data_IF_033029843092
#
_entry.id   IF_033029843092
#
_cell.length_a   1.000
_cell.length_b   1.000
_cell.length_c   1.000
_cell.angle_alpha   90.00
_cell.angle_beta   90.00
_cell.angle_gamma   90.00
#
_symmetry.space_group_name_H-M   'P 1'
#
loop_
_entity.id
_entity.type
_entity.pdbx_description
1 polymer ?
#
# COMPACT_ATOMS: atom_id res chain seq x y z
N UNK A 1 -9.08 36.34 21.47
CA UNK A 1 -7.99 35.94 20.57
C UNK A 1 -8.08 35.77 19.25
N UNK A 2 -7.21 36.07 18.35
CA UNK A 2 -7.12 36.05 16.49
C UNK A 2 -7.15 34.20 16.88
N UNK A 3 -8.04 33.43 15.67
CA UNK A 3 -7.99 32.34 15.41
C UNK A 3 -6.75 32.29 15.04
N UNK A 4 -5.68 31.32 15.88
CA UNK A 4 -4.51 30.75 15.09
C UNK A 4 -4.63 30.10 13.68
N UNK A 5 -4.25 31.16 12.40
CA UNK A 5 -4.59 30.58 11.32
C UNK A 5 -3.61 29.60 11.12
N UNK A 6 -3.36 28.11 10.68
CA UNK A 6 -2.15 27.59 10.62
C UNK A 6 -2.46 27.97 8.91
N UNK A 7 -1.48 27.43 8.08
CA UNK A 7 -0.96 27.53 7.11
C UNK A 7 -1.28 26.35 6.07
N UNK A 8 -1.52 26.30 4.33
CA UNK A 8 -1.62 24.79 4.04
C UNK A 8 -0.47 24.79 3.53
N UNK A 9 0.25 23.26 2.95
CA UNK A 9 1.28 22.94 2.10
C UNK A 9 0.61 23.34 0.75
N UNK A 10 1.26 24.32 -0.05
CA UNK A 10 0.99 24.91 -1.38
C UNK A 10 1.85 23.45 -2.67
N UNK A 11 2.62 23.33 -2.11
CA UNK A 11 3.33 21.99 -3.37
C UNK A 11 4.22 21.19 -2.50
N UNK A 12 4.57 19.86 -2.87
CA UNK A 12 5.23 18.61 -2.45
C UNK A 12 6.51 18.80 -1.93
N UNK A 13 7.18 20.13 -2.43
CA UNK A 13 8.99 20.45 -2.13
C UNK A 13 8.83 21.12 -0.56
N UNK A 14 7.76 22.15 -0.09
CA UNK A 14 6.96 22.29 0.82
C UNK A 14 6.85 21.41 1.98
N UNK A 15 5.98 20.85 1.77
CA UNK A 15 5.47 19.54 2.05
C UNK A 15 6.71 18.68 2.78
N UNK A 16 7.61 17.92 1.66
CA UNK A 16 8.87 17.23 1.98
C UNK A 16 9.43 17.68 3.03
N UNK A 17 10.09 19.18 2.84
CA UNK A 17 10.90 19.62 3.68
C UNK A 17 10.61 19.91 5.14
N UNK A 18 9.24 20.17 5.02
CA UNK A 18 8.77 20.96 6.44
C UNK A 18 8.45 18.94 7.36
N UNK A 19 8.60 17.78 6.79
CA UNK A 19 8.56 16.51 7.26
C UNK A 19 9.83 16.33 7.34
N UNK A 20 10.99 16.66 6.93
CA UNK A 20 12.31 16.80 7.07
C UNK A 20 12.43 17.49 8.80
N UNK A 21 12.29 18.86 8.78
CA UNK A 21 12.09 19.62 9.75
C UNK A 21 11.69 19.08 10.91
N UNK A 22 9.87 18.59 11.23
CA UNK A 22 9.99 17.99 11.75
C UNK A 22 10.71 16.81 12.56
N UNK A 23 11.06 16.39 11.98
CA UNK A 23 11.86 15.07 12.65
C UNK A 23 13.64 15.72 12.79
N UNK A 24 13.95 16.75 12.61
CA UNK A 24 15.16 17.22 12.36
C UNK A 24 15.56 17.54 13.89
N UNK A 25 14.65 17.75 14.71
CA UNK A 25 15.04 18.01 16.17
C UNK A 25 13.80 19.05 17.44
N UNK A 26 13.83 18.77 18.04
CA UNK A 26 12.83 19.48 18.65
C UNK A 26 12.22 20.91 18.60
N UNK A 27 13.20 21.94 18.21
CA UNK A 27 13.38 23.30 17.87
C UNK A 27 12.60 23.21 16.19
N UNK A 28 12.93 22.82 15.71
CA UNK A 28 12.47 22.64 14.20
C UNK A 28 10.73 22.41 14.37
N UNK A 29 10.96 21.29 14.75
CA UNK A 29 9.28 20.50 15.63
C UNK A 29 8.52 21.85 15.58
N UNK A 30 9.24 22.21 17.00
CA UNK A 30 8.38 23.67 17.57
C UNK A 30 8.00 24.91 16.52
N UNK A 31 9.11 24.97 15.54
CA UNK A 31 8.58 25.89 14.40
C UNK A 31 7.70 25.63 13.43
N UNK A 32 7.83 24.42 13.14
CA UNK A 32 6.62 23.86 12.39
C UNK A 32 5.14 24.05 12.98
N UNK A 33 5.03 23.24 14.14
CA UNK A 33 3.84 23.34 14.70
C UNK A 33 3.60 25.16 14.96
N UNK A 34 4.55 25.48 15.43
CA UNK A 34 3.99 27.35 15.24
C UNK A 34 2.96 27.89 13.78
N UNK A 35 3.28 26.95 12.88
CA UNK A 35 3.31 27.46 11.51
C UNK A 35 1.92 27.00 11.05
N UNK A 36 2.04 25.46 10.76
CA UNK A 36 1.20 24.59 10.59
C UNK A 36 0.39 23.46 11.67
N UNK A 37 0.61 23.78 12.60
CA UNK A 37 0.24 23.49 13.70
C UNK A 37 0.58 21.61 13.72
N UNK A 38 -0.20 20.92 14.65
CA UNK A 38 0.21 19.46 14.76
C UNK A 38 0.24 18.62 13.79
N UNK A 39 1.08 17.58 13.28
CA UNK A 39 0.83 17.02 12.21
C UNK A 39 -0.55 16.36 12.01
N UNK A 40 -1.67 16.04 12.47
CA UNK A 40 -2.20 15.34 12.04
C UNK A 40 -3.41 16.49 11.29
N UNK A 41 -3.49 17.39 12.02
CA UNK A 41 -4.07 18.86 11.67
C UNK A 41 -3.49 19.84 10.54
N UNK A 42 -3.02 19.23 9.60
CA UNK A 42 -1.92 19.41 8.30
C UNK A 42 -3.04 19.72 7.04
N UNK A 43 -3.22 20.69 6.43
CA UNK A 43 -4.77 20.97 5.24
C UNK A 43 -3.10 21.19 3.92
N UNK A 44 -3.27 20.42 2.39
CA UNK A 44 -3.10 20.56 1.26
C UNK A 44 -3.56 21.13 0.59
N UNK A 45 -3.45 22.20 -0.35
CA UNK A 45 -3.50 22.74 -1.12
C UNK A 45 -3.39 21.70 -2.61
N UNK A 46 -3.97 22.43 -3.62
CA UNK A 46 -3.93 21.08 -4.88
C UNK A 46 -2.78 20.92 -5.72
N UNK A 47 -1.87 22.03 -5.41
CA UNK A 47 -0.34 21.64 -5.98
C UNK A 47 0.16 20.91 -4.91
N UNK A 48 -0.37 19.89 -4.18
CA UNK A 48 0.42 18.84 -3.04
C UNK A 48 -0.31 17.72 -4.54
N UNK A 49 0.73 17.15 -4.74
CA UNK A 49 0.09 15.90 -5.95
C UNK A 49 0.35 14.55 -5.68
N UNK A 50 1.84 14.83 -4.90
CA UNK A 50 2.91 13.81 -4.34
C UNK A 50 3.39 13.43 -3.16
N UNK A 51 3.02 12.47 -2.64
CA UNK A 51 3.51 11.97 -0.90
C UNK A 51 4.68 10.81 -1.06
N UNK A 52 5.09 11.25 -1.82
CA UNK A 52 6.55 10.44 -2.02
C UNK A 52 7.24 10.41 -0.86
N UNK A 53 7.59 9.38 -0.21
CA UNK A 53 8.67 8.87 0.70
C UNK A 53 8.60 10.04 2.12
N UNK A 54 7.65 10.26 2.80
CA UNK A 54 6.96 11.71 3.34
C UNK A 54 7.54 10.67 5.04
N UNK A 55 7.09 9.30 5.14
CA UNK A 55 7.86 9.32 6.78
C UNK A 55 9.09 7.80 5.99
N UNK A 56 9.65 7.62 4.69
CA UNK A 56 10.64 6.98 4.56
C UNK A 56 11.64 6.84 5.75
N UNK A 57 12.00 5.66 6.30
CA UNK A 57 12.81 4.87 7.30
C UNK A 57 12.59 5.75 9.07
N UNK A 58 11.53 6.16 8.58
CA UNK A 58 10.95 7.04 10.00
C UNK A 58 10.27 5.89 11.90
N UNK A 59 11.30 5.03 11.55
CA UNK A 59 10.86 3.82 12.20
C UNK A 59 9.92 3.95 13.83
N UNK A 60 10.15 5.34 14.21
CA UNK A 60 9.05 5.32 15.47
C UNK A 60 7.96 6.41 15.11
N UNK A 61 7.55 6.13 13.73
CA UNK A 61 6.72 7.26 13.53
C UNK A 61 5.25 6.58 13.46
N UNK A 62 4.37 6.89 14.03
CA UNK A 62 3.00 6.32 14.78
C UNK A 62 2.19 7.65 15.04
N UNK A 63 1.96 8.95 14.56
CA UNK A 63 1.61 10.08 14.97
C UNK A 63 -0.17 9.78 13.90
N UNK A 64 -0.99 10.48 14.49
CA UNK A 64 -2.30 10.09 13.52
C UNK A 64 -2.50 11.36 12.76
N UNK A 65 -2.69 10.54 11.20
CA UNK A 65 -2.60 11.71 9.82
C UNK A 65 -3.95 11.32 9.20
N UNK A 66 -4.71 10.21 10.41
CA UNK A 66 -6.28 10.13 9.50
C UNK A 66 -6.83 11.27 8.87
N UNK A 67 -7.49 12.17 9.23
CA UNK A 67 -7.71 13.10 9.39
C UNK A 67 -7.44 14.12 7.99
N UNK A 68 -6.48 13.85 7.24
CA UNK A 68 -5.78 14.45 5.87
C UNK A 68 -6.55 14.27 4.78
N UNK A 69 -6.97 15.50 4.43
CA UNK A 69 -7.42 15.42 3.17
C UNK A 69 -6.48 15.24 1.71
N UNK A 70 -6.11 14.01 1.51
CA UNK A 70 -5.50 13.88 0.38
C UNK A 70 -5.95 13.32 -1.22
N UNK A 71 -7.14 14.32 -1.22
CA UNK A 71 -8.04 13.74 -2.57
C UNK A 71 -7.27 14.76 -4.12
N UNK A 72 -6.33 15.40 -3.84
CA UNK A 72 -5.74 15.65 -4.56
C UNK A 72 -4.24 14.75 -4.81
N UNK A 73 -4.12 13.76 -3.88
CA UNK A 73 -2.85 13.26 -4.01
C UNK A 73 -3.26 12.45 -5.31
N UNK A 74 -2.06 12.07 -6.25
CA UNK A 74 -1.74 11.19 -7.25
C UNK A 74 -1.25 10.04 -7.03
N UNK A 75 0.45 10.42 -5.80
CA UNK A 75 1.23 9.41 -6.25
C UNK A 75 1.84 9.47 -4.25
N UNK A 76 1.45 8.30 -3.98
CA UNK A 76 2.31 7.82 -2.63
C UNK A 76 2.91 6.92 -2.29
N UNK A 77 3.98 6.87 -3.44
CA UNK A 77 5.43 5.56 -3.64
C UNK A 77 5.92 5.91 -1.89
N UNK A 78 6.61 4.53 -1.54
CA UNK A 78 7.59 4.74 -0.49
C UNK A 78 6.61 5.76 1.03
N UNK A 79 5.72 5.89 0.88
CA UNK A 79 5.01 7.05 1.80
C UNK A 79 5.51 6.43 3.50
N UNK A 80 5.13 5.20 3.98
CA UNK A 80 5.57 4.32 4.70
C UNK A 80 6.32 3.41 4.99
N UNK A 81 7.63 3.45 4.04
CA UNK A 81 8.37 2.19 3.68
C UNK A 81 9.32 2.61 4.90
N UNK A 82 9.71 1.14 5.77
CA UNK A 82 10.74 1.05 6.94
C UNK A 82 9.70 1.82 8.09
N UNK A 83 8.81 2.49 8.33
CA UNK A 83 7.95 3.12 9.07
C UNK A 83 7.50 2.07 10.37
N UNK A 84 8.34 1.02 10.83
CA UNK A 84 7.78 -0.33 11.30
C UNK A 84 6.99 -0.22 12.51
N UNK A 85 7.06 0.92 13.05
CA UNK A 85 6.09 1.04 14.06
C UNK A 85 4.46 1.99 13.64
N UNK A 86 4.26 2.15 12.61
CA UNK A 86 3.12 2.97 11.80
C UNK A 86 1.98 1.76 12.13
N UNK A 87 0.84 2.29 12.81
CA UNK A 87 0.05 1.64 12.77
C UNK A 87 -1.38 2.62 12.95
N UNK A 88 -1.83 3.79 12.14
CA UNK A 88 -2.82 4.78 12.25
C UNK A 88 -3.60 4.61 11.36
N UNK A 89 -4.82 4.31 11.29
CA UNK A 89 -6.17 4.88 10.77
C UNK A 89 -6.05 5.51 9.83
N UNK A 90 -6.10 5.51 8.79
CA UNK A 90 -6.50 5.92 7.20
C UNK A 90 -7.35 5.67 6.69
N UNK A 91 -8.40 4.99 7.48
CA UNK A 91 -9.64 4.86 6.44
C UNK A 91 -10.69 5.62 5.63
N UNK A 92 -10.64 7.09 6.30
CA UNK A 92 -11.20 8.34 5.42
C UNK A 92 -10.21 8.72 4.61
N UNK A 93 -8.93 8.43 3.94
CA UNK A 93 -8.68 8.33 2.91
C UNK A 93 -9.34 8.41 1.62
N UNK A 94 -9.57 9.51 1.29
CA UNK A 94 -9.46 9.34 0.02
C UNK A 94 -8.47 9.17 -1.58
N UNK A 95 -8.46 7.91 -1.33
CA UNK A 95 -7.11 7.54 -2.64
C UNK A 95 -7.95 7.13 -3.84
N UNK A 96 -8.80 7.55 -4.39
CA UNK A 96 -9.61 7.47 -5.87
C UNK A 96 -8.64 7.59 -6.93
N UNK A 97 -7.84 9.36 -6.62
CA UNK A 97 -7.06 9.50 -7.86
C UNK A 97 -5.44 9.07 -7.72
N UNK A 98 -4.69 8.00 -6.58
CA UNK A 98 -4.22 7.52 -6.34
C UNK A 98 -3.23 6.38 -7.95
N UNK A 99 -2.58 6.88 -8.04
CA UNK A 99 -1.94 5.98 -9.53
C UNK A 99 -0.91 4.89 -8.84
N UNK A 100 -0.09 5.23 -8.13
CA UNK A 100 1.27 4.57 -8.06
C UNK A 100 0.94 4.64 -6.20
N UNK A 101 0.61 3.24 -5.93
CA UNK A 101 0.91 2.43 -4.92
C UNK A 101 2.38 1.61 -4.26
N UNK A 102 3.70 2.12 -4.97
CA UNK A 102 4.87 1.19 -5.02
C UNK A 102 5.47 1.35 -3.29
N UNK A 103 5.67 0.41 -2.70
CA UNK A 103 5.85 0.24 -1.67
C UNK A 103 5.73 1.21 -0.17
N UNK A 104 4.12 1.19 -0.42
CA UNK A 104 3.82 2.03 0.41
C UNK A 104 3.87 2.04 2.07
N UNK A 105 3.45 0.86 2.17
CA UNK A 105 3.81 0.04 3.58
C UNK A 105 5.03 -1.51 3.56
N UNK A 106 6.12 -1.27 2.63
CA UNK A 106 6.97 -2.54 2.52
C UNK A 106 7.93 -1.86 4.08
N UNK A 107 7.96 -2.57 4.68
CA UNK A 107 8.34 -3.02 5.89
C UNK A 107 7.84 -2.55 7.12
N UNK A 108 6.44 -1.45 6.94
CA UNK A 108 5.72 -1.12 7.61
C UNK A 108 5.00 -1.94 9.01
N UNK A 109 6.16 -2.79 9.83
CA UNK A 109 5.89 -4.12 10.71
C UNK A 109 4.72 -4.19 11.32
N UNK A 110 4.44 -2.97 12.04
CA UNK A 110 2.91 -2.74 12.57
C UNK A 110 1.79 -2.76 12.38
N UNK A 111 2.01 -2.27 10.88
CA UNK A 111 0.06 -1.58 10.03
C UNK A 111 -0.37 -3.24 9.65
N UNK A 112 -1.49 -2.55 10.46
CA UNK A 112 -2.42 -3.79 10.20
C UNK A 112 -4.19 -3.09 10.43
N UNK A 113 -4.02 -1.65 9.68
CA UNK A 113 -5.38 -1.18 10.07
C UNK A 113 -6.35 -1.03 8.78
N UNK A 114 -7.62 -0.91 8.70
CA UNK A 114 -8.80 -1.08 7.72
C UNK A 114 -8.06 -0.61 6.91
N UNK A 115 -7.79 -0.92 5.82
CA UNK A 115 -8.10 -0.06 3.98
C UNK A 115 -8.91 -0.40 3.33
N UNK A 116 -9.77 -1.48 3.74
CA UNK A 116 -11.30 -2.05 2.74
C UNK A 116 -11.96 -0.70 2.06
N UNK A 117 -12.03 0.49 2.52
CA UNK A 117 -13.00 1.66 2.05
C UNK A 117 -11.66 2.21 1.03
N UNK A 118 -10.57 2.31 0.68
CA UNK A 118 -10.00 2.58 -0.37
C UNK A 118 -10.46 2.31 -1.81
N UNK A 119 -10.68 3.58 -2.27
CA UNK A 119 -11.27 3.01 -4.06
C UNK A 119 -9.56 2.95 -4.86
N UNK A 120 -9.07 1.93 -4.97
CA UNK A 120 -8.21 1.85 -5.55
C UNK A 120 -8.50 1.36 -7.12
N UNK A 121 -9.49 1.31 -7.49
CA UNK A 121 -9.65 1.39 -9.09
C UNK A 121 -8.89 2.50 -10.16
N UNK A 122 -8.25 3.41 -10.19
CA UNK A 122 -7.15 4.36 -10.45
C UNK A 122 -5.83 3.60 -10.79
N UNK A 123 -5.68 3.07 -9.26
CA UNK A 123 -4.05 1.81 -9.53
C UNK A 123 -3.75 1.78 -10.12
N UNK A 124 -2.34 1.97 -10.75
CA UNK A 124 -1.50 1.16 -11.77
C UNK A 124 -0.10 0.25 -11.37
N UNK A 125 0.37 0.48 -10.60
CA UNK A 125 0.88 -0.27 -9.67
C UNK A 125 0.67 -0.01 -8.18
N UNK A 126 0.34 -1.30 -7.80
CA UNK A 126 0.64 -1.56 -6.43
C UNK A 126 1.83 -2.52 -6.35
N UNK A 127 2.88 -2.06 -6.92
CA UNK A 127 4.27 -3.74 -6.76
C UNK A 127 5.19 -3.33 -5.27
N UNK A 128 5.17 -4.29 -4.61
CA UNK A 128 5.87 -4.06 -3.07
C UNK A 128 5.08 -3.34 -1.95
N UNK A 129 3.51 -3.09 -2.23
CA UNK A 129 2.80 -2.97 -1.28
C UNK A 129 3.15 -2.84 0.47
N UNK A 130 2.75 -4.12 0.27
CA UNK A 130 2.92 -4.44 1.86
C UNK A 130 4.10 -5.58 2.14
N UNK A 131 5.14 -5.55 1.42
CA UNK A 131 6.73 -6.07 1.50
C UNK A 131 7.06 -6.66 3.35
N UNK A 132 7.28 -7.08 3.53
CA UNK A 132 7.68 -7.39 5.13
C UNK A 132 6.71 -7.15 6.34
N UNK A 133 5.02 -6.25 5.91
CA UNK A 133 4.58 -5.72 6.69
C UNK A 133 3.56 -7.05 7.77
N UNK A 134 4.55 -7.41 8.39
CA UNK A 134 4.52 -8.90 9.06
C UNK A 134 3.34 -8.93 9.51
N UNK A 135 2.40 -8.10 9.93
CA UNK A 135 1.29 -7.74 10.85
C UNK A 135 -0.56 -7.53 10.14
N UNK A 136 0.30 -7.26 8.76
CA UNK A 136 -0.96 -6.87 7.81
C UNK A 136 -1.89 -8.68 7.39
N UNK A 137 -2.85 -8.30 7.98
CA UNK A 137 -4.15 -9.24 7.89
C UNK A 137 -5.39 -8.65 7.37
N UNK A 138 -5.65 -7.83 6.76
CA UNK A 138 -6.85 -6.89 6.70
C UNK A 138 -7.35 -7.20 5.22
N UNK A 139 -8.83 -7.54 5.18
CA UNK A 139 -9.87 -7.44 4.37
C UNK A 139 -9.56 -6.81 2.98
N UNK A 140 -9.48 -7.37 1.83
CA UNK A 140 -9.34 -6.35 0.55
C UNK A 140 -9.70 -6.86 -0.69
N UNK A 141 -11.29 -7.84 -0.30
CA UNK A 141 -11.87 -8.42 -0.84
C UNK A 141 -12.70 -7.21 -1.97
N UNK A 142 -12.85 -5.91 -1.50
CA UNK A 142 -13.90 -5.36 -2.15
C UNK A 142 -12.96 -4.32 -3.04
N UNK A 143 -11.43 -4.41 -3.24
CA UNK A 143 -10.71 -3.78 -3.76
C UNK A 143 -10.98 -4.01 -5.40
N UNK A 144 -11.11 -2.91 -6.37
CA UNK A 144 -11.35 -3.39 -7.65
C UNK A 144 -9.87 -2.81 -8.35
N UNK A 145 -8.80 -4.28 -8.47
CA UNK A 145 -8.00 -3.99 -9.24
C UNK A 145 -7.67 -4.22 -10.42
N UNK A 146 -8.70 -4.18 -11.09
CA UNK A 146 -8.60 -4.22 -13.04
C UNK A 146 -7.72 -3.38 -13.78
N UNK A 147 -7.19 -2.26 -13.38
CA UNK A 147 -6.58 -1.15 -13.71
C UNK A 147 -4.48 -1.62 -13.30
N UNK A 148 -4.99 -2.01 -12.48
CA UNK A 148 -3.24 -2.70 -12.16
C UNK A 148 -2.50 -3.72 -13.14
N UNK A 149 -1.26 -3.35 -13.10
CA UNK A 149 -0.35 -3.83 -14.64
C UNK A 149 0.82 -4.78 -13.59
N UNK A 150 0.95 -4.00 -12.34
CA UNK A 150 2.18 -4.83 -11.66
C UNK A 150 1.75 -4.85 -10.42
N UNK A 151 2.13 -6.09 -9.56
CA UNK A 151 1.93 -6.29 -8.32
C UNK A 151 3.10 -7.07 -8.08
N UNK A 152 3.84 -7.43 -8.97
CA UNK A 152 5.56 -7.67 -8.04
C UNK A 152 5.28 -7.91 -6.74
N UNK A 153 6.25 -8.86 -6.01
CA UNK A 153 5.77 -9.00 -4.57
C UNK A 153 4.80 -8.13 -3.36
N UNK A 154 3.89 -8.18 -3.87
CA UNK A 154 2.57 -7.09 -3.00
C UNK A 154 2.53 -7.64 -1.75
N UNK A 155 2.78 -8.95 -1.30
CA UNK A 155 2.42 -9.49 0.17
C UNK A 155 4.03 -10.29 0.24
N UNK A 156 5.07 -9.90 -0.46
CA UNK A 156 6.47 -10.82 -0.07
C UNK A 156 6.82 -10.55 1.33
N UNK A 157 6.83 -11.81 2.07
CA UNK A 157 6.91 -11.76 3.56
C UNK A 157 5.79 -11.31 4.80
N UNK A 158 4.54 -11.13 3.54
CA UNK A 158 3.63 -10.54 5.12
C UNK A 158 2.91 -11.75 5.15
N UNK A 159 3.49 -12.26 6.84
CA UNK A 159 3.38 -13.49 7.27
C UNK A 159 2.35 -13.92 7.52
N UNK A 160 1.63 -12.68 8.51
CA UNK A 160 -0.12 -13.16 8.45
C UNK A 160 -1.16 -12.48 7.53
N UNK A 161 -0.18 -12.40 6.20
CA UNK A 161 -1.86 -11.92 5.41
C UNK A 161 -2.59 -13.58 5.11
N UNK A 162 -3.31 -13.62 5.02
CA UNK A 162 -4.70 -14.81 4.50
C UNK A 162 -5.90 -14.30 4.15
N UNK A 163 -6.15 -13.32 3.27
CA UNK A 163 -7.10 -13.08 3.34
C UNK A 163 -7.92 -13.47 1.76
N UNK A 164 -8.79 -13.61 1.28
CA UNK A 164 -9.43 -14.18 0.72
C UNK A 164 -9.70 -13.35 -0.30
N UNK A 165 -8.93 -13.34 -1.89
CA UNK A 165 -8.75 -12.07 -3.08
C UNK A 165 -9.47 -12.67 -4.36
N UNK A 166 -10.43 -14.50 -3.84
CA UNK A 166 -10.55 -14.71 -5.62
C UNK A 166 -11.68 -13.88 -6.14
N UNK A 167 -12.13 -12.90 -5.64
CA UNK A 167 -13.32 -12.13 -6.62
C UNK A 167 -12.36 -10.88 -7.07
N UNK A 168 -10.90 -10.71 -7.62
CA UNK A 168 -10.48 -9.70 -7.77
C UNK A 168 -10.28 -10.08 -9.48
N UNK A 169 -10.43 -9.01 -9.81
CA UNK A 169 -10.29 -8.99 -11.19
C UNK A 169 -9.36 -8.33 -11.76
N UNK A 170 -8.07 -9.49 -12.52
CA UNK A 170 -6.63 -8.82 -12.87
C UNK A 170 -6.63 -8.94 -14.31
N UNK A 171 -7.70 -8.34 -15.07
CA UNK A 171 -7.39 -8.62 -16.46
C UNK A 171 -6.14 -7.82 -17.20
N UNK A 172 -5.91 -6.97 -16.55
CA UNK A 172 -4.86 -6.13 -16.92
C UNK A 172 -2.83 -6.17 -16.44
N UNK A 173 -3.10 -7.52 -15.44
CA UNK A 173 -1.78 -7.38 -14.69
C UNK A 173 -0.85 -8.18 -15.31
N UNK A 174 0.20 -7.92 -15.71
CA UNK A 174 1.48 -8.40 -16.51
C UNK A 174 2.14 -8.91 -15.41
N UNK A 175 2.58 -9.10 -13.91
CA UNK A 175 3.63 -8.92 -13.09
C UNK A 175 2.84 -9.22 -11.96
N UNK A 176 3.30 -10.18 -11.59
CA UNK A 176 2.86 -11.61 -10.50
C UNK A 176 3.94 -12.08 -9.78
N UNK A 177 4.97 -11.73 -10.20
CA UNK A 177 6.15 -12.31 -9.75
C UNK A 177 6.39 -12.29 -8.16
N UNK A 178 6.41 -13.32 -7.32
CA UNK A 178 6.72 -13.52 -5.91
C UNK A 178 5.38 -12.92 -5.66
N UNK A 179 4.17 -12.53 -6.00
CA UNK A 179 3.52 -11.99 -5.22
C UNK A 179 2.92 -12.29 -3.96
N UNK A 180 3.02 -13.43 -3.80
CA UNK A 180 3.00 -13.73 -2.02
C UNK A 180 3.62 -15.34 -1.54
N UNK A 181 5.10 -14.65 -2.28
CA UNK A 181 6.24 -15.19 -1.86
C UNK A 181 6.57 -15.09 -0.33
N UNK A 182 7.15 -16.05 0.44
CA UNK A 182 7.14 -15.93 1.79
C UNK A 182 5.66 -15.84 3.11
N UNK A 183 4.60 -15.41 2.16
CA UNK A 183 3.48 -14.75 3.26
C UNK A 183 2.86 -16.44 3.89
N UNK A 184 3.94 -16.99 4.95
CA UNK A 184 3.36 -18.05 5.09
C UNK A 184 2.63 -18.35 5.74
N UNK A 185 1.35 -17.74 6.15
CA UNK A 185 0.09 -18.04 6.57
C UNK A 185 -0.80 -18.50 5.08
N UNK A 186 -0.48 -17.58 4.20
CA UNK A 186 -1.26 -17.76 3.13
C UNK A 186 -1.90 -18.92 2.30
N UNK A 187 -3.43 -19.58 1.92
CA UNK A 187 -3.82 -20.43 1.81
C UNK A 187 -4.91 -20.70 1.55
N UNK A 188 -4.90 -19.47 0.22
CA UNK A 188 -6.58 -18.99 -0.14
C UNK A 188 -6.85 -19.63 -1.69
N UNK A 189 -7.79 -20.37 -1.79
CA UNK A 189 -8.14 -20.84 -3.40
C UNK A 189 -8.50 -19.24 -4.35
N UNK A 190 -7.29 -19.34 -5.14
CA UNK A 190 -7.17 -17.77 -6.14
C UNK A 190 -7.70 -18.52 -7.56
N UNK A 191 -8.14 -19.98 -7.55
CA UNK A 191 -8.43 -20.47 -8.81
C UNK A 191 -9.38 -19.41 -10.23
N UNK A 192 -10.04 -18.73 -9.37
CA UNK A 192 -11.09 -17.68 -10.34
C UNK A 192 -10.16 -16.88 -11.24
N UNK A 193 -8.80 -16.51 -10.60
CA UNK A 193 -7.69 -16.04 -11.22
C UNK A 193 -7.44 -16.56 -12.69
N UNK A 194 -7.60 -17.71 -13.00
CA UNK A 194 -7.15 -18.51 -14.14
C UNK A 194 -8.07 -18.28 -15.44
N UNK A 195 -9.29 -18.05 -15.31
CA UNK A 195 -10.13 -16.70 -16.68
C UNK A 195 -9.63 -15.64 -17.00
N UNK A 196 -8.91 -14.60 -15.26
CA UNK A 196 -9.06 -13.22 -16.17
C UNK A 196 -7.06 -13.09 -16.22
N UNK A 197 -6.30 -13.58 -15.78
CA UNK A 197 -5.40 -13.51 -16.21
C UNK A 197 -4.73 -13.72 -17.39
N UNK A 198 -3.92 -13.18 -18.18
CA UNK A 198 -3.32 -13.24 -19.28
C UNK A 198 -2.22 -14.08 -19.57
N UNK A 199 -2.16 -14.98 -20.86
CA UNK A 199 -0.82 -15.99 -20.60
C UNK A 199 0.04 -15.44 -20.54
N UNK A 200 0.51 -14.16 -20.73
CA UNK A 200 2.04 -13.48 -20.43
C UNK A 200 2.32 -12.71 -19.05
N UNK A 201 1.41 -13.41 -18.39
CA UNK A 201 1.70 -12.23 -16.75
C UNK A 201 2.82 -13.48 -16.25
N UNK A 202 3.74 -12.58 -15.62
CA UNK A 202 4.87 -13.41 -14.80
C UNK A 202 4.13 -13.51 -13.33
N UNK A 203 3.86 -14.91 -13.01
CA UNK A 203 3.87 -15.50 -11.87
C UNK A 203 4.40 -16.36 -11.28
N UNK A 204 5.66 -16.07 -11.79
CA UNK A 204 7.05 -17.00 -11.13
C UNK A 204 7.30 -16.60 -9.23
N UNK A 205 7.37 -17.86 -9.25
CA UNK A 205 7.17 -18.01 -7.53
C UNK A 205 6.24 -17.32 -6.72
N UNK A 206 5.29 -17.43 -7.63
CA UNK A 206 4.09 -16.11 -6.59
C UNK A 206 3.59 -16.90 -5.04
N UNK A 207 4.08 -18.22 -5.16
CA UNK A 207 3.16 -19.07 -3.62
C UNK A 207 4.50 -19.57 -3.17
N UNK A 208 6.01 -19.41 -3.62
CA UNK A 208 6.82 -20.51 -2.81
C UNK A 208 7.28 -19.55 -1.34
N UNK A 209 7.36 -20.73 -0.54
CA UNK A 209 7.22 -20.20 0.81
C UNK A 209 5.97 -19.98 1.80
N UNK A 210 4.57 -20.35 1.18
CA UNK A 210 3.37 -19.86 1.69
C UNK A 210 2.57 -21.69 2.43
N UNK A 211 1.71 -21.65 2.81
CA UNK A 211 0.65 -22.70 3.24
C UNK A 211 -0.58 -23.26 2.03
N UNK A 212 0.30 -22.72 1.03
CA UNK A 212 -0.72 -23.10 -0.18
C UNK A 212 -0.25 -24.96 -0.15
N UNK A 213 -1.96 -25.62 -0.59
CA UNK A 213 -1.28 -27.14 -0.80
C UNK A 213 -0.69 -27.43 -2.07
N UNK A 214 -1.08 -26.47 -2.71
CA UNK A 214 -0.50 -26.79 -4.27
C UNK A 214 0.70 -25.63 -4.33
N UNK A 215 1.65 -26.42 -4.41
CA UNK A 215 3.26 -26.05 -4.87
C UNK A 215 4.05 -26.00 -6.33
N UNK A 216 2.84 -26.76 -7.11
CA UNK A 216 2.96 -26.52 -8.70
C UNK A 216 3.30 -25.06 -9.34
N UNK A 217 4.54 -25.40 -10.02
CA UNK A 217 4.39 -23.67 -10.80
C UNK A 217 3.05 -23.79 -11.63
N UNK A 218 2.66 -22.49 -11.40
CA UNK A 218 1.45 -21.81 -12.14
C UNK A 218 2.32 -22.29 -13.69
N UNK A 219 0.58 -22.83 -14.31
CA UNK A 219 0.97 -22.85 -16.01
C UNK A 219 -0.27 -21.82 -16.65
N UNK A 220 0.07 -20.77 -17.46
CA UNK A 220 -1.34 -20.24 -17.60
C UNK A 220 -1.34 -20.28 -19.04
N UNK A 221 -0.78 -21.43 -19.60
CA UNK A 221 -0.61 -21.61 -21.10
C UNK A 221 -1.44 -23.03 -21.04
N UNK A 222 -2.03 -23.54 -20.01
CA UNK A 222 -2.80 -24.88 -19.94
C UNK A 222 -4.18 -24.42 -20.28
N UNK A 223 -5.23 -25.45 -20.58
CA UNK A 223 -6.98 -25.01 -20.31
C UNK A 223 -7.27 -24.90 -18.84
N UNK A 224 -6.51 -25.25 -18.30
CA UNK A 224 -7.02 -25.50 -16.65
C UNK A 224 -5.95 -24.64 -16.20
N UNK A 225 -5.96 -22.88 -16.62
CA UNK A 225 -4.99 -22.46 -15.89
C UNK A 225 -4.86 -22.15 -14.24
N UNK A 226 -3.41 -22.63 -14.10
CA UNK A 226 -3.26 -23.08 -12.29
C UNK A 226 -2.12 -23.78 -11.92
N UNK A 227 -2.31 -24.30 -10.71
CA UNK A 227 -3.20 -24.45 -9.63
C UNK A 227 -2.35 -22.57 -9.06
N UNK A 228 -3.47 -22.03 -8.64
CA UNK A 228 -3.45 -20.79 -7.75
C UNK A 228 -3.73 -21.33 -6.32
N UNK A 229 -2.28 -21.35 -5.61
CA UNK A 229 -2.23 -21.93 -4.81
C UNK A 229 -3.02 -23.18 -4.39
N UNK A 230 -4.48 -23.52 -4.54
CA UNK A 230 -5.36 -24.65 -4.50
C UNK A 230 -5.47 -25.41 -5.79
N UNK A 231 -5.82 -26.60 -6.65
CA UNK A 231 -5.85 -27.26 -7.33
C UNK A 231 -7.05 -26.71 -7.93
N UNK A 232 -7.17 -26.18 -9.79
CA UNK A 232 -8.21 -26.18 -10.65
C UNK A 232 -8.04 -27.19 -11.67
#
# INVERSE_FOLDING_TARGET
MSPTHYLCFQNNTELTNTVDDWFASAQLKASVEARYGLIGDWCFGEGVTSMDSLFLDRTDFNEAIGSWDISSVREIPRMFWGASSFNQDLSSWDVSLVRNMFRVFEDAISFNQDISPWDVSSAKSMSRMFVNTTSFNQDLSSWDVSSVFSMTRMFDGAVSFNQDLSSWDVPSVTKMDKMFHRASSFNQNLCPWGSSLRSSADVSDAFLYTNCPSTLQVNLTSNTKGPFCHVC
#
